data_IF_152693955830
#
_entry.id   IF_152693955830
#
_cell.length_a   1.000
_cell.length_b   1.000
_cell.length_c   1.000
_cell.angle_alpha   90.00
_cell.angle_beta   90.00
_cell.angle_gamma   90.00
#
_symmetry.space_group_name_H-M   'P 1'
#
loop_
_entity.id
_entity.type
_entity.pdbx_description
1 polymer ?
#
# COMPACT_ATOMS: atom_id res chain seq x y z
N UNK A 1 -49.89 -32.82 -3.61
CA UNK A 1 -48.62 -32.68 -2.61
C UNK A 1 -47.70 -32.11 -3.53
N UNK A 2 -47.56 -30.54 -2.93
CA UNK A 2 -46.84 -29.62 -3.91
C UNK A 2 -45.70 -29.58 -2.70
N UNK A 3 -44.95 -30.43 -3.25
CA UNK A 3 -43.33 -29.72 -2.43
C UNK A 3 -42.57 -28.34 -2.77
N UNK A 4 -42.67 -27.90 -2.38
CA UNK A 4 -42.04 -26.80 -2.30
C UNK A 4 -40.51 -26.88 -2.15
N UNK A 5 -39.67 -26.65 -2.73
CA UNK A 5 -38.33 -26.65 -3.00
C UNK A 5 -37.83 -25.16 -2.53
N UNK A 6 -37.40 -24.85 -0.87
CA UNK A 6 -37.18 -23.39 -0.73
C UNK A 6 -35.37 -23.34 -1.56
N UNK A 7 -34.96 -22.76 -2.69
CA UNK A 7 -33.79 -22.24 -2.69
C UNK A 7 -32.99 -21.39 -1.71
N UNK A 8 -32.13 -21.65 -0.60
CA UNK A 8 -31.42 -21.13 0.08
C UNK A 8 -30.59 -20.54 -0.61
N UNK A 9 -30.68 -18.73 -1.00
CA UNK A 9 -30.12 -17.92 -1.46
C UNK A 9 -28.81 -17.66 -0.73
N UNK A 10 -27.66 -18.23 -1.12
CA UNK A 10 -26.26 -18.32 0.04
C UNK A 10 -25.63 -17.12 -0.83
N UNK A 11 -26.17 -15.41 -0.03
CA UNK A 11 -25.51 -14.62 -0.27
C UNK A 11 -24.00 -14.38 0.42
N UNK A 12 -23.18 -14.92 -0.34
CA UNK A 12 -21.40 -14.56 -0.15
C UNK A 12 -21.16 -12.91 0.05
N UNK A 13 -21.53 -12.81 0.93
CA UNK A 13 -20.88 -11.35 1.03
C UNK A 13 -19.85 -11.47 1.04
N UNK A 14 -18.93 -11.08 -0.23
CA UNK A 14 -16.91 -11.11 -0.44
C UNK A 14 -16.45 -9.72 0.12
N UNK A 15 -16.04 -9.89 1.29
CA UNK A 15 -15.65 -9.04 2.28
C UNK A 15 -13.99 -8.31 1.76
N UNK A 16 -14.38 -7.06 0.91
CA UNK A 16 -13.37 -6.55 0.47
C UNK A 16 -11.97 -5.91 1.48
N UNK A 17 -12.50 -5.87 2.84
CA UNK A 17 -11.91 -5.43 4.14
C UNK A 17 -10.75 -6.15 4.34
N UNK A 18 -10.68 -7.54 3.88
CA UNK A 18 -9.30 -8.48 4.27
C UNK A 18 -7.90 -7.44 3.50
N UNK A 19 -8.24 -7.23 2.29
CA UNK A 19 -6.77 -6.99 1.58
C UNK A 19 -6.02 -5.36 2.02
N UNK A 20 -7.18 -4.77 2.64
CA UNK A 20 -6.79 -3.37 2.94
C UNK A 20 -5.50 -3.27 4.26
N UNK A 21 -6.12 -4.55 5.17
CA UNK A 21 -5.67 -4.79 6.51
C UNK A 21 -4.60 -5.93 6.08
N UNK A 22 -4.06 -6.16 4.98
CA UNK A 22 -3.21 -7.11 5.07
C UNK A 22 -2.20 -6.11 4.34
N UNK A 23 -2.15 -5.17 3.83
CA UNK A 23 -1.40 -4.88 2.99
C UNK A 23 -1.22 -3.30 4.25
N UNK A 24 -1.76 -2.81 5.09
CA UNK A 24 -1.34 -2.28 6.53
C UNK A 24 -0.14 -2.88 6.76
N UNK A 25 -0.71 -4.44 7.41
CA UNK A 25 -0.10 -5.00 8.12
C UNK A 25 1.50 -5.69 7.72
N UNK A 26 1.62 -5.57 6.14
CA UNK A 26 2.65 -5.48 5.31
C UNK A 26 3.33 -4.36 5.67
N UNK A 27 2.83 -3.04 5.70
CA UNK A 27 3.47 -1.23 5.94
C UNK A 27 4.34 -1.70 6.95
N UNK A 28 3.73 -1.74 8.07
CA UNK A 28 3.68 -2.06 9.82
C UNK A 28 5.08 -3.13 9.59
N UNK A 29 5.12 -3.98 9.34
CA UNK A 29 5.86 -5.70 9.35
C UNK A 29 6.90 -5.25 8.45
N UNK A 30 6.63 -4.00 7.62
CA UNK A 30 8.29 -3.71 6.50
C UNK A 30 9.09 -2.46 7.27
N UNK A 31 8.49 -1.97 8.38
CA UNK A 31 9.38 -1.09 9.34
C UNK A 31 9.00 0.28 8.87
N UNK A 32 8.02 0.42 7.67
CA UNK A 32 7.70 1.99 6.91
C UNK A 32 7.10 2.90 7.79
N UNK A 33 6.59 2.98 9.34
CA UNK A 33 6.30 3.81 9.93
C UNK A 33 7.17 4.30 10.80
N UNK A 34 8.33 3.54 11.24
CA UNK A 34 9.55 4.08 11.71
C UNK A 34 9.91 5.24 11.28
N UNK A 35 10.31 5.35 9.80
CA UNK A 35 10.13 7.02 9.06
C UNK A 35 8.83 7.80 8.43
N UNK A 36 8.17 6.83 7.69
CA UNK A 36 6.72 7.85 7.61
C UNK A 36 5.73 7.88 8.67
N UNK A 37 4.61 8.43 8.88
CA UNK A 37 2.97 8.82 8.81
C UNK A 37 2.55 8.60 7.92
N UNK A 38 1.36 8.35 8.13
CA UNK A 38 0.31 8.13 6.63
C UNK A 38 0.05 9.78 6.53
N UNK A 39 -0.50 10.38 7.70
CA UNK A 39 -1.28 11.80 7.46
C UNK A 39 -0.21 13.13 8.18
N UNK A 40 1.05 12.66 8.55
CA UNK A 40 2.45 13.77 9.13
C UNK A 40 3.59 13.22 8.56
N UNK A 41 4.05 14.26 8.32
CA UNK A 41 5.51 14.36 7.93
C UNK A 41 6.25 13.67 9.49
N UNK A 42 7.13 12.97 9.14
CA UNK A 42 8.14 12.19 10.43
C UNK A 42 9.37 12.60 9.65
N UNK A 43 10.65 11.28 9.64
CA UNK A 43 11.51 11.62 8.70
C UNK A 43 11.32 11.37 7.16
N UNK A 44 10.81 10.98 7.11
CA UNK A 44 10.15 10.86 5.62
C UNK A 44 8.96 11.47 5.33
N UNK A 45 8.44 11.61 4.28
CA UNK A 45 7.21 12.30 4.21
C UNK A 45 5.68 11.85 4.24
N UNK A 46 4.93 12.17 4.62
CA UNK A 46 3.43 12.08 5.02
C UNK A 46 3.06 10.52 3.62
N UNK A 47 2.34 9.76 4.07
CA UNK A 47 2.25 8.89 2.93
C UNK A 47 0.90 9.01 1.71
N UNK A 48 -0.09 10.04 2.67
CA UNK A 48 -0.72 10.42 1.87
C UNK A 48 -0.30 11.41 0.69
N UNK A 49 0.95 12.26 0.72
CA UNK A 49 1.49 13.25 0.08
C UNK A 49 2.01 12.40 -1.15
N UNK A 50 2.84 11.47 -0.83
CA UNK A 50 3.19 10.65 -1.63
C UNK A 50 2.44 10.27 -2.57
N UNK A 51 0.82 9.63 -2.43
CA UNK A 51 -0.35 9.22 -2.93
C UNK A 51 -0.10 10.49 -4.07
N UNK A 52 -0.84 11.36 -3.20
CA UNK A 52 -1.28 13.43 -4.15
C UNK A 52 -0.12 13.59 -5.28
N UNK A 53 0.85 13.11 -4.84
CA UNK A 53 2.53 13.65 -6.14
C UNK A 53 2.18 12.77 -7.18
N UNK A 54 2.00 11.61 -7.06
CA UNK A 54 1.71 10.53 -8.11
C UNK A 54 0.57 9.97 -8.34
N UNK A 55 -0.42 11.25 -8.25
CA UNK A 55 -1.95 10.67 -8.78
C UNK A 55 -2.14 10.39 -10.47
N UNK A 56 -1.63 11.22 -11.14
CA UNK A 56 -1.66 11.27 -12.35
C UNK A 56 -0.35 10.42 -13.53
N UNK A 57 0.27 10.16 -12.36
CA UNK A 57 1.61 9.13 -13.13
C UNK A 57 0.87 7.05 -13.20
N UNK A 58 0.77 7.18 -14.47
CA UNK A 58 0.27 5.96 -14.63
C UNK A 58 1.26 4.85 -14.17
N UNK A 59 2.11 5.00 -14.46
CA UNK A 59 3.62 3.97 -13.59
C UNK A 59 3.94 4.55 -12.67
N UNK A 60 3.47 5.25 -11.85
CA UNK A 60 3.78 5.45 -10.34
C UNK A 60 3.93 4.27 -9.16
N UNK A 61 3.06 3.04 -9.53
CA UNK A 61 3.33 1.78 -8.57
C UNK A 61 4.31 1.30 -8.73
N UNK A 62 5.02 0.96 -9.97
CA UNK A 62 6.26 0.68 -10.62
C UNK A 62 7.39 1.16 -10.07
N UNK A 63 6.86 2.78 -10.07
CA UNK A 63 8.55 3.68 -9.67
C UNK A 63 8.63 3.81 -8.40
N UNK A 64 7.18 3.79 -7.61
CA UNK A 64 7.19 3.56 -5.79
C UNK A 64 7.84 2.23 -5.56
N UNK A 65 7.61 0.82 -6.44
CA UNK A 65 7.85 -0.13 -5.80
C UNK A 65 9.95 0.00 -6.03
N UNK A 66 10.36 0.25 -6.81
CA UNK A 66 11.38 0.35 -7.11
C UNK A 66 12.53 1.11 -5.98
N UNK A 67 11.33 2.21 -5.64
CA UNK A 67 12.53 3.46 -4.57
C UNK A 67 12.10 2.77 -3.34
N UNK A 68 11.05 1.65 -3.07
CA UNK A 68 10.90 1.35 -1.48
C UNK A 68 12.05 -0.29 -1.64
N UNK A 69 12.95 -0.64 -2.42
CA UNK A 69 13.43 -1.41 -2.71
C UNK A 69 15.44 -0.99 -2.91
N UNK A 70 15.11 0.18 -3.68
CA UNK A 70 16.47 0.79 -3.75
C UNK A 70 16.32 2.31 -2.94
N UNK A 71 15.35 1.99 -1.91
CA UNK A 71 15.84 3.89 -1.45
C UNK A 71 16.25 4.92 -2.09
N UNK A 72 17.04 5.74 -1.25
CA UNK A 72 17.57 7.21 -2.16
C UNK A 72 16.87 8.64 -1.61
N UNK A 73 17.54 9.65 -2.20
CA UNK A 73 17.06 10.88 -1.99
C UNK A 73 16.92 12.07 -2.91
N UNK A 74 16.66 12.79 -2.51
CA UNK A 74 16.55 13.92 -3.59
C UNK A 74 14.96 14.24 -4.12
N UNK A 75 13.74 13.33 -4.02
CA UNK A 75 12.59 13.51 -4.22
C UNK A 75 11.87 14.25 -3.60
N UNK A 76 12.34 14.31 -1.81
CA UNK A 76 11.42 14.66 -0.73
C UNK A 76 12.50 15.70 0.26
N UNK A 77 13.92 16.06 -0.56
CA UNK A 77 14.94 16.94 -0.31
C UNK A 77 15.72 15.71 0.32
N UNK A 78 16.94 16.20 0.95
CA UNK A 78 18.22 15.22 1.60
C UNK A 78 18.29 14.26 1.88
N UNK A 79 16.99 13.91 3.24
CA UNK A 79 17.15 12.92 3.84
C UNK A 79 16.71 11.60 3.39
N UNK A 80 17.71 10.59 3.32
CA UNK A 80 17.67 9.73 2.58
C UNK A 80 16.78 8.20 3.01
N UNK A 81 15.74 7.79 2.09
CA UNK A 81 15.58 6.44 1.99
C UNK A 81 16.01 5.06 2.21
N UNK A 82 16.28 4.22 3.17
CA UNK A 82 17.17 3.62 3.20
C UNK A 82 16.40 2.11 2.68
N UNK A 83 17.41 1.71 1.53
CA UNK A 83 16.82 0.18 0.61
C UNK A 83 15.98 -0.52 1.94
N UNK A 84 14.97 -1.14 1.15
CA UNK A 84 14.43 -2.37 1.29
C UNK A 84 14.69 -3.94 0.78
N UNK A 85 16.34 -4.62 0.41
CA UNK A 85 16.50 -5.63 -0.44
C UNK A 85 15.94 -6.74 -0.09
N UNK A 86 14.93 -6.26 1.30
CA UNK A 86 14.87 -8.51 2.06
C UNK A 86 13.11 -8.34 1.58
N UNK A 87 12.50 -6.97 0.96
CA UNK A 87 11.04 -7.30 -0.10
C UNK A 87 11.51 -7.82 -1.58
N UNK A 88 10.65 -8.72 -1.56
CA UNK A 88 10.29 -9.22 -2.49
C UNK A 88 9.78 -8.20 -4.10
N UNK A 89 9.94 -8.54 -4.88
CA UNK A 89 9.01 -7.82 -6.04
C UNK A 89 7.88 -6.98 -5.61
N UNK A 90 6.98 -8.67 -5.47
CA UNK A 90 5.88 -8.24 -5.28
C UNK A 90 5.23 -7.64 -3.96
N UNK A 91 5.85 -7.83 -2.87
CA UNK A 91 5.68 -7.49 -1.48
C UNK A 91 5.84 -5.75 -1.86
N UNK A 92 7.04 -5.21 -2.62
CA UNK A 92 7.24 -3.91 -2.93
C UNK A 92 6.06 -3.18 -3.52
N UNK A 93 5.72 -4.22 -4.75
CA UNK A 93 4.68 -3.48 -5.42
C UNK A 93 2.84 -3.57 -5.16
N UNK A 94 2.97 -4.78 -4.07
CA UNK A 94 2.16 -4.48 -3.01
C UNK A 94 1.84 -2.79 -1.87
N UNK A 95 2.87 -3.06 -1.53
CA UNK A 95 3.27 -1.54 -0.73
C UNK A 95 3.27 -0.20 -1.25
N UNK A 96 3.50 0.09 -2.52
CA UNK A 96 3.86 0.75 -3.46
C UNK A 96 1.82 1.17 -3.89
N UNK A 97 1.09 0.06 -4.08
CA UNK A 97 -0.10 0.18 -4.19
C UNK A 97 -0.82 0.85 -3.31
N UNK A 98 -0.71 0.36 -2.37
CA UNK A 98 -1.09 0.87 -1.14
C UNK A 98 -0.99 2.06 -0.40
N UNK A 99 0.05 2.59 -0.68
CA UNK A 99 0.39 3.85 -0.53
C UNK A 99 -0.18 4.66 -1.18
N UNK A 100 -0.41 4.68 -2.93
CA UNK A 100 -1.29 5.22 -3.56
C UNK A 100 -2.27 5.19 -3.38
N UNK A 101 -3.45 4.47 -2.51
CA UNK A 101 -4.66 4.47 -2.49
C UNK A 101 -4.87 5.56 -0.97
N UNK A 102 -3.82 5.77 -0.42
CA UNK A 102 -3.80 6.85 0.64
C UNK A 102 -4.14 8.63 0.40
N UNK A 103 -5.14 8.49 -0.74
CA UNK A 103 -5.31 9.68 -0.99
C UNK A 103 -6.29 10.74 0.73
#
# INVERSE_FOLDING_TARGET
>A
MRKFAGILVFSCLSGTMSYAYADYELLVKSNCLACHYIDKRKYGPKLNEVASKYVNDSNAAEKLAKKIKSGGSGVWGEDMMPPQPQLSDADALTLAKYVLSLK
#
